data_IF_260918625698
#
_entry.id   IF_260918625698
#
_cell.length_a   1.000
_cell.length_b   1.000
_cell.length_c   1.000
_cell.angle_alpha   90.00
_cell.angle_beta   90.00
_cell.angle_gamma   90.00
#
_symmetry.space_group_name_H-M   'P 1'
#
loop_
_entity.id
_entity.type
_entity.pdbx_description
1 polymer ?
#
# COMPACT_ATOMS: atom_id res chain seq x y z
N UNK A 1 -13.62 33.60 3.16
CA UNK A 1 -12.48 32.99 2.25
C UNK A 1 -12.52 31.54 2.81
N UNK A 2 -12.76 30.70 1.95
CA UNK A 2 -12.20 29.16 1.75
C UNK A 2 -11.00 28.87 1.20
N UNK A 3 -9.97 28.39 1.96
CA UNK A 3 -8.71 28.03 1.74
C UNK A 3 -8.93 27.48 0.14
N UNK A 4 -8.24 27.73 -1.09
CA UNK A 4 -8.21 27.09 -1.80
C UNK A 4 -7.26 25.77 -1.59
N UNK A 5 -7.60 24.57 -0.88
CA UNK A 5 -6.91 23.44 -0.62
C UNK A 5 -6.00 22.71 -1.69
N UNK A 6 -4.99 23.63 -2.29
CA UNK A 6 -4.70 22.67 -3.52
C UNK A 6 -4.00 21.03 -2.64
N UNK A 7 -4.13 20.19 -3.67
CA UNK A 7 -3.57 18.82 -3.04
C UNK A 7 -4.76 18.09 -1.85
N UNK A 8 -5.64 17.78 -2.08
CA UNK A 8 -6.78 17.11 -0.94
C UNK A 8 -6.70 16.09 -1.41
N UNK A 9 -5.77 14.99 -2.06
CA UNK A 9 -6.20 13.90 -2.92
C UNK A 9 -5.42 12.76 -2.30
N UNK A 10 -5.24 12.83 -1.06
CA UNK A 10 -4.86 11.81 -0.46
C UNK A 10 -4.84 11.55 1.00
N UNK A 11 -5.21 10.96 1.43
CA UNK A 11 -5.34 10.44 3.33
C UNK A 11 -4.62 9.84 3.40
N UNK A 12 -3.57 10.62 3.74
CA UNK A 12 -3.29 11.28 5.37
C UNK A 12 -4.45 11.97 5.68
N UNK A 13 -5.39 11.34 5.34
CA UNK A 13 -6.30 12.30 4.52
C UNK A 13 -7.89 12.10 5.37
N UNK A 14 -7.96 11.29 6.89
CA UNK A 14 -8.75 11.50 7.64
C UNK A 14 -8.60 11.87 8.51
N UNK A 15 -6.74 11.98 8.69
CA UNK A 15 -5.97 12.73 10.05
C UNK A 15 -6.14 14.02 9.37
N UNK A 16 -5.72 14.09 7.93
CA UNK A 16 -5.56 15.83 7.30
C UNK A 16 -6.95 16.58 7.36
N UNK A 17 -8.44 15.66 7.06
CA UNK A 17 -9.09 15.91 6.97
C UNK A 17 -10.07 16.75 8.01
N UNK A 18 -10.02 15.90 9.25
CA UNK A 18 -10.13 16.37 10.42
C UNK A 18 -9.11 17.57 11.28
N UNK A 19 -8.01 17.41 10.88
CA UNK A 19 -7.08 18.65 11.34
C UNK A 19 -7.78 19.99 10.43
N UNK A 20 -7.78 19.92 9.13
CA UNK A 20 -8.41 20.96 8.03
C UNK A 20 -9.56 21.46 8.95
N UNK A 21 -10.70 20.30 9.55
CA UNK A 21 -11.83 20.79 9.63
C UNK A 21 -11.64 21.59 11.06
N UNK A 22 -10.77 20.82 11.92
CA UNK A 22 -10.63 21.48 13.21
C UNK A 22 -10.11 23.13 13.13
N UNK A 23 -9.43 23.28 12.23
CA UNK A 23 -8.81 24.44 11.83
C UNK A 23 -10.09 25.55 11.24
N UNK A 24 -11.00 24.96 10.27
CA UNK A 24 -11.66 25.83 9.82
C UNK A 24 -13.08 26.58 10.63
N UNK A 25 -13.24 25.15 11.65
CA UNK A 25 -14.38 25.23 12.73
C UNK A 25 -13.71 26.16 14.09
N UNK A 26 -12.76 26.43 14.31
CA UNK A 26 -11.85 26.84 15.19
C UNK A 26 -11.82 26.13 16.71
N UNK A 27 -11.89 24.89 16.01
CA UNK A 27 -12.48 23.85 17.47
C UNK A 27 -11.08 23.68 18.05
N UNK A 28 -10.90 24.07 20.16
CA UNK A 28 -9.92 23.68 20.32
C UNK A 28 -9.99 22.16 20.93
N UNK A 29 -10.56 20.90 20.01
CA UNK A 29 -10.56 19.74 20.07
C UNK A 29 -9.24 19.07 19.24
N UNK A 30 -8.49 17.84 19.80
CA UNK A 30 -7.53 17.42 19.73
C UNK A 30 -7.90 16.11 19.47
N UNK A 31 -8.07 15.92 18.35
CA UNK A 31 -9.18 14.18 18.67
C UNK A 31 -7.80 12.98 18.13
N UNK A 32 -8.14 12.00 19.24
CA UNK A 32 -6.91 11.54 18.64
C UNK A 32 -7.33 10.02 17.95
N UNK A 33 -6.65 10.42 16.48
CA UNK A 33 -6.73 9.54 15.82
C UNK A 33 -5.49 8.78 15.58
N UNK A 34 -5.79 7.28 15.79
CA UNK A 34 -5.22 6.19 15.66
C UNK A 34 -4.78 6.03 14.12
N UNK A 35 -3.73 5.67 13.87
CA UNK A 35 -3.11 5.25 12.74
C UNK A 35 -4.17 4.22 12.06
N UNK A 36 -4.57 4.91 10.49
CA UNK A 36 -5.61 3.96 9.97
C UNK A 36 -5.16 2.83 9.64
N UNK A 37 -5.48 1.80 9.59
CA UNK A 37 -5.01 0.54 9.76
C UNK A 37 -4.79 0.69 7.84
N UNK A 38 -3.86 -0.37 7.85
CA UNK A 38 -3.25 -0.69 6.06
C UNK A 38 -3.34 0.87 5.72
N UNK A 39 -3.12 1.87 6.18
CA UNK A 39 -2.27 3.35 5.84
C UNK A 39 -1.36 3.74 6.34
N UNK A 40 -0.34 3.60 5.66
CA UNK A 40 1.77 3.59 5.89
C UNK A 40 1.75 3.25 7.38
N UNK A 41 0.89 1.81 7.67
CA UNK A 41 1.31 1.02 8.84
C UNK A 41 2.24 0.30 9.09
N UNK A 42 2.80 0.59 10.44
CA UNK A 42 4.31 0.41 9.98
C UNK A 42 4.08 -0.66 11.42
N UNK A 43 4.94 -1.71 10.73
CA UNK A 43 5.02 -3.43 11.57
C UNK A 43 6.11 -3.61 11.42
N UNK A 44 6.94 -3.32 12.35
CA UNK A 44 9.36 -3.81 12.04
C UNK A 44 9.74 -2.71 10.92
N UNK A 45 10.19 -4.15 9.75
CA UNK A 45 11.02 -3.47 9.04
C UNK A 45 9.19 -3.50 7.62
N UNK A 46 8.40 -3.66 8.04
CA UNK A 46 7.34 -3.62 7.21
C UNK A 46 6.01 -2.28 7.05
N UNK A 47 6.02 -1.89 6.01
CA UNK A 47 4.90 -0.96 5.68
C UNK A 47 4.12 -1.18 4.78
N UNK A 48 2.94 -1.33 5.64
CA UNK A 48 1.48 -1.99 4.72
C UNK A 48 0.38 -0.57 4.85
N UNK A 49 0.66 -0.83 3.29
CA UNK A 49 -0.50 0.58 2.19
C UNK A 49 -1.38 -0.18 1.43
N UNK A 50 -2.67 0.42 1.24
CA UNK A 50 -3.90 -0.42 0.49
C UNK A 50 -3.45 0.59 -1.00
N UNK A 51 -2.64 0.92 -1.00
CA UNK A 51 -2.34 2.04 -2.48
C UNK A 51 -2.71 1.23 -3.50
N UNK A 52 -3.40 0.63 -4.65
CA UNK A 52 -4.08 0.32 -5.91
C UNK A 52 -4.38 1.04 -7.06
N UNK A 53 -3.85 1.88 -7.28
CA UNK A 53 -4.02 2.61 -8.53
C UNK A 53 -2.49 3.45 -8.49
N UNK A 54 -2.15 4.18 -9.84
CA UNK A 54 -1.03 5.05 -9.51
C UNK A 54 -0.56 6.57 -9.01
N UNK A 55 -2.00 6.90 -8.79
CA UNK A 55 -1.75 8.45 -8.05
C UNK A 55 -1.54 7.84 -6.59
N UNK A 56 -1.91 6.75 -5.93
CA UNK A 56 -1.69 5.99 -5.06
C UNK A 56 -0.07 5.72 -4.56
N UNK A 57 0.01 5.29 -5.39
CA UNK A 57 1.71 4.56 -5.23
C UNK A 57 2.64 5.32 -5.52
N UNK A 58 2.41 6.80 -5.96
CA UNK A 58 3.35 8.07 -6.72
C UNK A 58 2.94 8.68 -5.33
N UNK A 59 2.41 8.91 -4.40
CA UNK A 59 1.94 9.79 -3.26
C UNK A 59 2.56 9.02 -2.35
N UNK A 60 2.65 7.63 -2.32
CA UNK A 60 3.14 6.60 -1.25
C UNK A 60 4.80 7.06 -1.67
N UNK A 61 5.38 6.82 -2.62
CA UNK A 61 7.04 6.43 -2.90
C UNK A 61 7.20 8.27 -2.93
N UNK A 62 6.48 9.09 -2.92
CA UNK A 62 7.49 10.36 -3.08
C UNK A 62 8.04 11.03 -1.65
N UNK A 63 7.35 10.26 -0.39
CA UNK A 63 7.97 10.92 0.75
C UNK A 63 9.16 10.08 1.16
N UNK A 64 10.02 10.10 -0.03
CA UNK A 64 11.55 9.63 0.46
C UNK A 64 11.79 8.46 1.01
N UNK A 65 10.93 7.34 1.11
CA UNK A 65 10.89 6.56 1.64
C UNK A 65 11.43 5.14 0.67
N UNK A 66 12.56 4.94 0.42
CA UNK A 66 12.90 3.45 -0.62
C UNK A 66 12.30 2.18 0.32
N UNK A 67 12.08 1.59 -0.79
CA UNK A 67 11.84 0.24 -0.29
C UNK A 67 12.57 -0.60 -1.11
N UNK A 68 13.23 -1.46 -0.53
CA UNK A 68 14.38 -2.68 -1.27
C UNK A 68 13.23 -3.66 -1.35
N UNK A 69 12.13 -3.86 -1.01
CA UNK A 69 11.21 -4.96 -1.75
C UNK A 69 10.08 -4.67 -1.20
N UNK A 70 9.27 -4.90 -2.24
CA UNK A 70 7.39 -4.96 -2.61
C UNK A 70 6.79 -6.21 -2.61
N UNK A 71 6.23 -6.27 -1.79
CA UNK A 71 5.39 -7.23 -1.54
C UNK A 71 3.47 -6.62 -2.32
N UNK A 72 3.55 -7.67 -3.80
CA UNK A 72 2.74 -6.69 -4.53
C UNK A 72 1.71 -8.01 -4.86
N UNK A 73 0.11 -7.51 -4.31
CA UNK A 73 -0.92 -8.43 -5.08
C UNK A 73 -2.14 -7.52 -5.38
N UNK A 74 -2.51 -7.87 -6.16
CA UNK A 74 -3.25 -6.82 -7.10
C UNK A 74 -4.72 -7.11 -7.88
N UNK A 75 -6.15 -6.48 -7.98
CA UNK A 75 -6.77 -7.24 -8.39
C UNK A 75 -7.21 -6.75 -10.01
N UNK A 76 -7.65 -7.83 -11.35
CA UNK A 76 -7.47 -7.66 -12.40
C UNK A 76 -8.03 -6.52 -12.82
N UNK A 77 -9.11 -5.61 -11.98
CA UNK A 77 -9.45 -4.43 -12.38
C UNK A 77 -9.03 -3.42 -12.37
N UNK A 78 -7.86 -3.26 -11.75
CA UNK A 78 -6.74 -2.24 -11.68
C UNK A 78 -5.83 -2.08 -13.13
N UNK A 79 -5.68 -1.11 -13.16
CA UNK A 79 -4.54 -0.82 -13.66
C UNK A 79 -3.28 -0.93 -13.73
N UNK A 80 -2.34 -2.31 -13.94
CA UNK A 80 -1.19 -2.78 -12.88
C UNK A 80 0.02 -2.21 -13.85
N UNK A 81 -0.23 -1.97 -14.94
CA UNK A 81 1.20 -1.56 -16.07
C UNK A 81 1.34 -0.14 -15.61
N UNK A 82 0.15 0.64 -15.32
CA UNK A 82 0.49 2.07 -14.83
C UNK A 82 1.27 1.99 -13.10
N UNK A 83 0.40 0.75 -12.58
CA UNK A 83 0.87 0.73 -11.11
C UNK A 83 2.56 0.41 -10.95
N UNK A 84 3.11 -0.84 -11.55
CA UNK A 84 3.95 -1.12 -11.96
C UNK A 84 5.42 0.39 -12.24
N UNK A 85 4.76 0.92 -13.18
CA UNK A 85 5.71 1.81 -13.91
C UNK A 85 6.08 2.70 -12.96
N UNK A 86 5.46 2.60 -11.93
CA UNK A 86 5.96 4.01 -10.79
C UNK A 86 6.73 3.51 -9.91
N UNK A 87 6.72 2.11 -9.75
CA UNK A 87 7.79 1.36 -9.32
C UNK A 87 9.11 1.65 -8.84
N UNK A 88 10.07 1.64 -7.95
CA UNK A 88 11.76 1.67 -8.15
C UNK A 88 12.05 1.15 -9.05
N UNK A 89 13.38 1.49 -10.04
CA UNK A 89 13.68 0.33 -10.99
C UNK A 89 14.75 -0.24 -10.02
N UNK A 90 15.07 0.11 -8.68
CA UNK A 90 16.31 -0.99 -7.91
C UNK A 90 15.32 -1.56 -6.83
N UNK A 91 13.84 -1.60 -6.62
CA UNK A 91 13.17 -2.71 -5.94
C UNK A 91 13.34 -3.93 -6.70
N UNK A 92 13.20 -4.95 -5.68
CA UNK A 92 12.15 -6.81 -6.34
C UNK A 92 11.14 -6.46 -5.84
N UNK A 93 10.38 -7.07 -6.83
CA UNK A 93 8.79 -7.22 -6.37
C UNK A 93 8.73 -8.72 -6.36
N UNK A 94 7.78 -9.10 -4.84
CA UNK A 94 7.61 -9.98 -4.69
C UNK A 94 5.92 -9.86 -5.24
N UNK A 95 5.45 -10.90 -6.49
CA UNK A 95 3.92 -10.87 -7.05
C UNK A 95 3.55 -12.33 -6.15
N UNK A 96 2.22 -11.49 -5.39
CA UNK A 96 1.16 -12.99 -5.10
C UNK A 96 0.09 -12.96 -5.33
N UNK A 97 -0.52 -13.66 -5.59
CA UNK A 97 -1.82 -14.40 -6.06
C UNK A 97 -2.46 -13.78 -4.75
N UNK A 98 -3.73 -13.37 -4.75
CA UNK A 98 -5.10 -13.45 -4.34
C UNK A 98 -5.82 -14.37 -3.78
N UNK A 99 -6.30 -14.36 -2.41
CA UNK A 99 -7.58 -15.38 -2.46
C UNK A 99 -9.11 -14.57 -3.03
N UNK A 100 -8.87 -14.95 -4.03
CA UNK A 100 -10.32 -14.04 -4.74
C UNK A 100 -10.28 -14.32 -6.12
N UNK A 101 -11.43 -14.72 -7.12
CA UNK A 101 -11.29 -14.72 -8.27
C UNK A 101 -11.08 -13.33 -8.79
N UNK A 102 -10.98 -12.50 -8.40
CA UNK A 102 -11.02 -10.99 -8.84
C UNK A 102 -9.22 -10.61 -9.12
N UNK A 103 -8.91 -11.51 -8.43
CA UNK A 103 -7.20 -11.48 -8.34
C UNK A 103 -6.55 -11.47 -9.39
N UNK A 104 -5.54 -10.79 -9.98
CA UNK A 104 -4.63 -11.07 -11.21
C UNK A 104 -3.31 -11.76 -10.53
N UNK A 105 -3.10 -12.71 -11.48
CA UNK A 105 -2.40 -14.12 -10.92
C UNK A 105 -0.51 -13.34 -10.95
N UNK A 106 0.24 -13.76 -10.01
CA UNK A 106 1.28 -13.61 -9.17
C UNK A 106 2.38 -13.50 -11.09
N UNK A 107 1.75 -14.71 -11.54
CA UNK A 107 2.61 -14.39 -13.33
C UNK A 107 2.27 -13.41 -13.99
N UNK A 108 0.98 -12.53 -14.11
CA UNK A 108 0.44 -11.38 -14.68
C UNK A 108 1.14 -10.68 -14.20
N UNK A 109 1.70 -10.29 -12.69
CA UNK A 109 2.63 -9.27 -12.47
C UNK A 109 3.81 -9.30 -12.67
N UNK A 110 4.20 -10.31 -12.59
CA UNK A 110 5.51 -10.70 -12.82
C UNK A 110 6.07 -10.38 -14.58
N UNK A 111 5.36 -10.65 -15.46
CA UNK A 111 5.31 -10.46 -16.66
C UNK A 111 4.79 -8.69 -17.31
N UNK A 112 4.52 -8.03 -16.56
CA UNK A 112 4.70 -6.92 -16.17
C UNK A 112 5.55 -5.89 -15.64
N UNK A 113 6.45 -6.35 -14.77
CA UNK A 113 7.51 -6.56 -14.32
C UNK A 113 8.76 -6.59 -15.19
N UNK A 114 8.75 -7.74 -16.07
CA UNK A 114 9.85 -8.21 -16.96
C UNK A 114 9.93 -6.66 -18.03
N UNK A 115 8.58 -6.52 -18.52
CA UNK A 115 8.68 -5.18 -19.27
C UNK A 115 9.22 -4.02 -18.86
N UNK A 116 9.08 -3.85 -17.33
CA UNK A 116 9.85 -2.68 -17.13
C UNK A 116 11.43 -2.93 -16.62
N UNK A 117 11.93 -4.47 -16.56
CA UNK A 117 13.20 -4.81 -16.43
C UNK A 117 13.35 -5.12 -14.65
N UNK A 118 12.10 -4.67 -14.07
CA UNK A 118 12.00 -4.62 -12.83
C UNK A 118 12.69 -6.15 -12.06
N UNK A 119 13.24 -6.85 -10.96
CA UNK A 119 13.45 -7.67 -10.41
C UNK A 119 12.42 -8.25 -10.05
N UNK A 120 11.57 -9.53 -10.74
CA UNK A 120 10.39 -10.30 -10.00
C UNK A 120 10.30 -11.71 -9.55
N UNK A 121 9.82 -11.70 -8.45
CA UNK A 121 9.42 -13.53 -7.83
C UNK A 121 8.38 -13.63 -7.60
N UNK A 122 7.89 -14.92 -8.16
CA UNK A 122 6.54 -14.98 -7.83
C UNK A 122 6.10 -15.70 -7.00
N UNK A 123 5.24 -15.59 -5.97
CA UNK A 123 4.32 -16.30 -4.57
C UNK A 123 3.33 -17.06 -4.93
N UNK A 124 2.72 -17.76 -3.91
CA UNK A 124 1.31 -18.42 -4.27
C UNK A 124 0.49 -17.51 -3.47
N UNK A 125 1.42 -16.66 -2.04
CA UNK A 125 0.02 -15.66 -1.43
C UNK A 125 1.02 -15.28 -0.45
N UNK A 126 0.36 -14.38 -0.03
CA UNK A 126 1.36 -12.83 0.50
C UNK A 126 2.04 -13.43 1.83
N UNK A 127 1.70 -14.46 2.91
CA UNK A 127 1.90 -15.01 3.82
C UNK A 127 3.73 -15.64 3.32
N UNK A 128 3.59 -16.27 2.05
CA UNK A 128 4.65 -16.98 1.65
C UNK A 128 5.96 -15.71 1.70
N UNK A 129 5.30 -14.98 0.67
CA UNK A 129 6.26 -13.40 0.33
C UNK A 129 6.82 -13.04 1.58
N UNK A 130 5.77 -12.45 2.70
CA UNK A 130 6.37 -12.22 3.94
C UNK A 130 7.64 -13.11 4.64
N UNK A 131 7.24 -14.06 4.44
CA UNK A 131 8.83 -15.74 5.11
C UNK A 131 9.46 -15.29 4.39
N UNK A 132 9.57 -15.25 3.44
CA UNK A 132 10.90 -15.04 2.52
C UNK A 132 12.09 -13.88 3.02
N UNK A 133 11.13 -12.61 3.42
CA UNK A 133 11.97 -11.28 3.64
C UNK A 133 12.46 -11.40 5.55
N UNK A 134 13.83 -10.94 5.04
CA UNK A 134 14.75 -11.10 5.84
C UNK A 134 14.10 -9.39 7.06
N UNK A 135 15.49 -8.52 6.67
CA UNK A 135 15.66 -7.48 6.92
C UNK A 135 15.02 -6.01 6.30
N UNK A 136 15.10 -5.96 5.53
CA UNK A 136 14.68 -5.54 3.97
C UNK A 136 14.15 -4.41 4.51
N UNK A 137 13.75 -2.97 3.94
CA UNK A 137 12.79 -2.04 4.00
C UNK A 137 11.55 -2.75 2.87
N UNK A 138 10.42 -3.20 3.79
CA UNK A 138 9.49 -3.86 2.56
C UNK A 138 8.49 -3.38 2.57
N UNK A 139 7.54 -3.14 1.33
CA UNK A 139 6.24 -2.54 1.33
C UNK A 139 5.56 -3.67 1.15
N UNK A 140 4.27 -3.50 1.69
CA UNK A 140 2.97 -4.74 1.06
C UNK A 140 1.86 -3.82 0.64
N UNK A 141 1.66 -4.10 -0.62
CA UNK A 141 0.32 -2.83 -0.81
C UNK A 141 -0.41 -3.86 -2.46
N UNK A 142 -0.58 -3.02 -2.84
CA UNK A 142 -1.53 -2.95 -4.29
C UNK A 142 -3.24 -3.62 -4.24
N UNK A 143 -3.56 -4.24 -2.71
CA UNK A 143 -5.27 -3.97 -2.64
C UNK A 143 -5.23 -4.36 -1.56
N UNK A 144 -6.40 -4.27 -0.98
CA UNK A 144 -7.44 -4.61 0.00
C UNK A 144 -6.67 -5.98 0.79
N UNK A 145 -7.06 -6.91 -0.33
CA UNK A 145 -6.69 -7.98 0.03
C UNK A 145 -5.45 -8.41 0.74
N UNK A 146 -4.19 -7.93 -0.20
CA UNK A 146 -3.08 -8.32 -0.14
C UNK A 146 -2.87 -7.86 1.00
N UNK A 147 -2.94 -6.51 1.58
CA UNK A 147 -2.99 -5.92 3.02
C UNK A 147 -3.59 -6.37 4.14
N UNK A 148 -4.80 -7.32 4.38
CA UNK A 148 -5.55 -7.56 5.06
C UNK A 148 -5.01 -9.20 5.94
N UNK A 149 -4.48 -9.97 4.39
CA UNK A 149 -3.56 -11.01 4.72
C UNK A 149 -2.28 -10.97 5.16
N UNK A 150 -1.73 -9.71 4.83
CA UNK A 150 -0.83 -9.58 5.68
C UNK A 150 -0.67 -9.13 7.24
N UNK A 151 -2.11 -8.48 7.84
CA UNK A 151 -2.56 -7.99 8.97
C UNK A 151 -2.82 -9.44 9.85
N UNK A 152 -3.35 -10.33 9.14
CA UNK A 152 -3.85 -11.55 9.94
C UNK A 152 -2.59 -12.05 9.94
N UNK A 153 -1.44 -11.95 9.16
CA UNK A 153 0.12 -12.87 9.69
C UNK A 153 0.49 -12.45 11.05
N UNK A 154 0.41 -10.77 10.77
CA UNK A 154 1.14 -10.35 11.42
C UNK A 154 0.14 -10.52 13.21
N UNK A 155 -0.82 -10.80 13.11
CA UNK A 155 -2.15 -11.11 14.10
C UNK A 155 -2.13 -9.18 14.79
N UNK A 156 -2.56 -8.41 13.36
CA UNK A 156 -2.71 -6.76 13.86
C UNK A 156 -3.84 -6.92 14.25
N UNK A 157 -4.56 -6.07 15.30
CA UNK A 157 -5.82 -5.90 15.87
C UNK A 157 -6.53 -4.77 14.98
N UNK A 158 -7.88 -4.53 14.45
CA UNK A 158 -8.79 -3.39 14.02
C UNK A 158 -9.47 -4.00 12.49
N UNK A 159 -8.97 -5.30 12.53
CA UNK A 159 -9.89 -5.18 11.27
C UNK A 159 -11.11 -6.85 11.34
N UNK A 160 -11.61 -6.94 12.57
CA UNK A 160 -11.86 -8.20 12.37
C UNK A 160 -13.54 -8.17 12.29
N UNK A 161 -14.36 -6.89 12.00
CA UNK A 161 -15.09 -7.19 11.44
C UNK A 161 -15.87 -6.22 10.40
N UNK A 162 -15.45 -6.58 9.21
CA UNK A 162 -16.34 -6.19 7.75
C UNK A 162 -16.80 -7.55 6.89
#
# INVERSE_FOLDING_TARGET
HIPRCKNIFYANSIRNWIKICIECLDLSIRPIIDAVPGRQEIYSNFTLDTAHNQQAINFLLSNNKKYQIIILGMLKDKDIDKFVYELPDDCVVLACNLDSERGATSREIADICKKKDIMCKQYGNVRKAIQSVSSERTLITGSFYTVSEAREYFKLDGYSEL
#
